data_IF_202470194402
#
_entry.id   IF_202470194402
#
_cell.length_a   1.000
_cell.length_b   1.000
_cell.length_c   1.000
_cell.angle_alpha   90.00
_cell.angle_beta   90.00
_cell.angle_gamma   90.00
#
_symmetry.space_group_name_H-M   'P 1'
#
loop_
_entity.id
_entity.type
_entity.pdbx_description
1 polymer ?
#
# COMPACT_ATOMS: atom_id res chain seq x y z
N UNK A 1 28.66 -1.82 11.39
CA UNK A 1 28.79 -0.97 10.21
C UNK A 1 28.02 -2.13 8.96
N UNK A 2 27.82 -3.09 9.23
CA UNK A 2 27.09 -4.36 8.26
C UNK A 2 25.59 -3.52 7.72
N UNK A 3 24.53 -3.43 8.41
CA UNK A 3 23.32 -3.37 8.99
C UNK A 3 22.95 -2.31 8.00
N UNK A 4 23.42 -1.39 8.55
CA UNK A 4 23.04 0.14 8.09
C UNK A 4 23.33 0.06 6.19
N UNK A 5 24.36 -1.09 5.48
CA UNK A 5 24.62 -1.09 4.37
C UNK A 5 23.39 -2.33 3.40
N UNK A 6 23.08 -2.86 4.15
CA UNK A 6 22.22 -4.08 3.84
C UNK A 6 20.68 -3.11 3.51
N UNK A 7 20.17 -2.64 4.66
CA UNK A 7 18.79 -1.99 5.11
C UNK A 7 18.98 -0.78 3.85
N UNK A 8 19.87 -0.23 3.14
CA UNK A 8 20.02 1.19 2.76
C UNK A 8 19.89 0.16 1.07
N UNK A 9 20.50 -0.84 0.30
CA UNK A 9 20.91 -1.41 -0.30
C UNK A 9 19.20 -2.12 -0.46
N UNK A 10 18.45 -2.35 0.64
CA UNK A 10 16.95 -2.91 0.56
C UNK A 10 15.86 -2.34 0.16
N UNK A 11 16.11 -0.75 1.04
CA UNK A 11 15.46 -0.19 0.51
C UNK A 11 15.58 0.54 -1.26
N UNK A 12 16.38 0.81 -1.28
CA UNK A 12 17.11 1.34 -3.11
C UNK A 12 16.55 0.46 -4.00
N UNK A 13 16.35 -1.09 -4.01
CA UNK A 13 15.45 -2.05 -4.25
C UNK A 13 13.94 -2.07 -4.52
N UNK A 14 13.54 -1.74 -3.43
CA UNK A 14 12.30 -1.83 -3.28
C UNK A 14 11.40 -0.41 -3.79
N UNK A 15 12.39 0.78 -3.69
CA UNK A 15 11.76 2.13 -4.61
C UNK A 15 11.92 1.90 -6.05
N UNK A 16 12.92 0.95 -6.61
CA UNK A 16 13.29 0.51 -8.12
C UNK A 16 11.87 -0.14 -8.84
N UNK A 17 11.53 -1.50 -7.91
CA UNK A 17 10.42 -2.33 -7.90
C UNK A 17 8.89 -1.38 -7.89
N UNK A 18 8.70 0.06 -7.50
CA UNK A 18 7.46 0.44 -7.15
C UNK A 18 6.66 0.70 -8.03
N UNK A 19 5.54 1.13 -8.31
CA UNK A 19 4.52 1.67 -9.45
C UNK A 19 4.93 2.93 -8.89
N UNK A 20 4.45 3.58 -10.26
CA UNK A 20 4.34 5.33 -10.61
C UNK A 20 3.27 5.63 -9.14
N UNK A 21 2.44 5.14 -8.64
CA UNK A 21 1.34 5.48 -8.26
C UNK A 21 2.13 5.42 -6.31
N UNK A 22 2.73 4.24 -6.57
CA UNK A 22 3.14 3.85 -4.83
C UNK A 22 4.15 5.21 -4.60
N UNK A 23 5.19 5.38 -5.80
CA UNK A 23 6.14 6.44 -5.95
C UNK A 23 5.62 8.05 -4.97
N UNK A 24 4.44 8.29 -6.12
CA UNK A 24 3.89 9.38 -5.35
C UNK A 24 3.78 9.45 -3.80
N UNK A 25 2.52 8.22 -3.66
CA UNK A 25 2.47 8.55 -2.49
C UNK A 25 3.50 8.03 -1.57
N UNK A 26 4.34 7.38 -1.52
CA UNK A 26 5.73 7.63 -0.88
C UNK A 26 6.23 9.35 -0.52
N UNK A 27 6.85 9.62 -1.95
CA UNK A 27 7.04 11.07 -1.65
C UNK A 27 5.98 12.15 -0.67
N UNK A 28 4.90 11.69 -0.88
CA UNK A 28 3.56 12.85 -0.06
C UNK A 28 3.88 11.76 1.60
N UNK A 29 3.83 10.55 1.72
CA UNK A 29 4.20 10.35 3.28
C UNK A 29 5.32 11.35 3.33
N UNK A 30 6.63 11.47 3.01
CA UNK A 30 7.50 11.75 3.42
C UNK A 30 7.98 13.03 3.68
N UNK A 31 7.25 13.90 2.60
CA UNK A 31 6.94 15.39 3.41
C UNK A 31 6.11 15.63 3.81
N UNK A 32 5.15 15.02 4.10
CA UNK A 32 4.27 15.61 5.29
C UNK A 32 4.90 14.56 6.70
N UNK A 33 5.52 13.83 6.84
CA UNK A 33 6.31 13.03 8.17
C UNK A 33 7.52 14.17 8.41
N UNK A 34 8.10 14.85 7.11
CA UNK A 34 8.90 16.18 7.75
C UNK A 34 8.13 16.95 8.06
N UNK A 35 6.99 18.01 7.71
CA UNK A 35 6.48 18.39 7.96
C UNK A 35 5.84 18.25 9.17
N UNK A 36 5.22 17.22 9.41
CA UNK A 36 4.38 16.69 11.02
C UNK A 36 6.04 17.49 12.21
N UNK A 37 7.23 16.56 11.83
CA UNK A 37 7.98 16.77 12.74
C UNK A 37 8.54 18.13 13.15
N UNK A 38 8.47 19.05 12.00
CA UNK A 38 8.84 20.27 12.23
C UNK A 38 7.64 21.14 12.73
N UNK A 39 6.79 20.49 12.39
CA UNK A 39 5.76 21.63 12.84
C UNK A 39 5.57 20.87 15.09
N UNK A 40 5.80 19.81 15.19
CA UNK A 40 6.02 19.39 16.41
C UNK A 40 7.44 20.01 17.45
N UNK A 41 8.60 20.21 16.53
CA UNK A 41 9.61 20.80 17.01
C UNK A 41 9.02 22.59 17.41
N UNK A 42 8.24 23.19 16.63
CA UNK A 42 7.85 24.62 16.50
C UNK A 42 6.77 24.69 17.48
N UNK A 43 5.86 23.67 17.71
CA UNK A 43 4.85 23.94 18.68
C UNK A 43 5.32 23.61 20.20
N UNK A 44 6.62 22.49 20.22
CA UNK A 44 7.20 22.79 21.58
C UNK A 44 7.86 24.06 22.33
N UNK A 45 8.54 24.26 21.23
CA UNK A 45 9.20 26.32 21.45
C UNK A 45 8.70 27.04 21.69
N UNK A 46 6.86 27.46 20.99
CA UNK A 46 5.82 28.28 20.54
C UNK A 46 4.52 27.87 21.14
N UNK A 47 4.11 28.66 22.26
CA UNK A 47 2.72 28.74 22.48
C UNK A 47 1.95 29.41 22.11
N UNK A 48 1.55 28.59 21.04
CA UNK A 48 0.45 29.28 19.89
C UNK A 48 -0.64 29.02 20.50
N UNK A 49 -2.10 29.80 20.07
CA UNK A 49 -3.42 29.51 20.64
C UNK A 49 -3.70 28.61 19.57
N UNK A 50 -4.80 27.42 20.16
CA UNK A 50 -5.49 26.52 19.88
C UNK A 50 -5.93 26.53 18.43
N UNK A 51 -6.51 27.58 18.02
CA UNK A 51 -7.11 28.00 16.69
C UNK A 51 -5.62 27.64 15.68
N UNK A 52 -4.64 28.49 15.74
CA UNK A 52 -3.44 28.54 15.09
C UNK A 52 -2.95 27.16 15.02
N UNK A 53 -3.04 26.22 16.03
CA UNK A 53 -2.33 24.98 16.15
C UNK A 53 -3.49 24.18 15.64
N UNK A 54 -4.70 23.98 16.10
CA UNK A 54 -5.37 23.66 14.94
C UNK A 54 -5.48 23.39 13.29
N UNK A 55 -5.22 24.70 12.55
CA UNK A 55 -5.28 25.50 11.43
C UNK A 55 -3.66 25.08 10.65
N UNK A 56 -2.60 24.54 11.49
CA UNK A 56 -1.30 24.02 11.13
C UNK A 56 -1.33 22.76 10.81
N UNK A 57 -1.95 21.97 12.18
CA UNK A 57 -1.85 20.51 12.30
C UNK A 57 -3.11 19.76 11.00
N UNK A 58 -4.09 20.86 10.37
CA UNK A 58 -4.69 20.37 9.44
C UNK A 58 -4.10 20.32 8.00
N UNK A 59 -2.90 21.14 7.95
CA UNK A 59 -2.29 20.80 6.67
C UNK A 59 -1.45 19.78 6.64
N UNK A 60 -0.42 18.97 7.33
CA UNK A 60 -0.20 18.29 7.18
C UNK A 60 -1.41 16.93 7.14
N UNK A 61 -2.39 16.92 8.03
CA UNK A 61 -3.29 16.06 7.85
C UNK A 61 -3.81 15.90 6.49
N UNK A 62 -4.29 16.98 5.81
CA UNK A 62 -4.95 16.95 4.76
C UNK A 62 -4.35 16.06 3.26
N UNK A 63 -3.10 16.69 3.57
CA UNK A 63 -1.91 16.29 2.49
C UNK A 63 -1.70 15.04 2.41
N UNK A 64 -2.42 14.09 3.80
CA UNK A 64 -1.70 12.18 3.91
C UNK A 64 -2.91 11.82 3.90
N UNK A 65 -4.12 12.62 4.67
CA UNK A 65 -5.52 11.86 4.88
C UNK A 65 -6.45 11.95 3.81
N UNK A 66 -6.39 13.07 2.79
CA UNK A 66 -7.13 13.32 1.63
C UNK A 66 -7.74 11.98 0.72
N UNK A 67 -6.90 10.96 0.66
CA UNK A 67 -7.02 9.62 -0.01
C UNK A 67 -8.39 8.63 0.82
N UNK A 68 -7.75 8.95 2.36
CA UNK A 68 -8.33 8.19 3.32
C UNK A 68 -10.15 8.41 3.62
N UNK A 69 -9.83 10.69 3.39
CA UNK A 69 -11.15 10.71 3.84
C UNK A 69 -12.38 10.53 2.88
N UNK A 70 -11.68 10.85 1.17
CA UNK A 70 -12.12 10.27 0.50
C UNK A 70 -12.70 9.38 -0.07
N UNK A 71 -11.96 8.03 0.41
CA UNK A 71 -12.31 6.20 0.47
C UNK A 71 -13.42 6.52 1.35
N UNK A 72 -13.53 6.74 2.27
CA UNK A 72 -14.53 6.68 3.90
C UNK A 72 -15.66 7.66 3.01
N UNK A 73 -15.71 8.44 2.58
CA UNK A 73 -17.00 9.39 2.28
C UNK A 73 -17.75 8.57 1.36
N UNK A 74 -17.06 7.51 0.11
CA UNK A 74 -17.54 7.07 -0.85
C UNK A 74 -18.12 5.36 -0.14
N UNK A 75 -17.30 5.22 0.94
CA UNK A 75 -18.00 4.15 1.39
C UNK A 75 -18.92 4.32 2.19
N UNK A 76 -18.99 5.47 2.65
CA UNK A 76 -20.71 5.88 3.50
C UNK A 76 -21.57 6.01 2.12
N UNK A 77 -21.36 6.58 1.19
CA UNK A 77 -22.81 6.39 0.25
C UNK A 77 -22.76 5.19 -0.78
N UNK A 78 -21.46 4.36 -0.47
CA UNK A 78 -22.04 2.90 -1.05
C UNK A 78 -22.79 1.95 0.16
N UNK A 79 -22.93 2.16 1.14
CA UNK A 79 -23.71 1.50 2.32
C UNK A 79 -22.83 0.76 3.27
N UNK A 80 -21.57 0.81 2.66
CA UNK A 80 -20.15 0.04 3.64
C UNK A 80 -20.11 1.00 4.85
N UNK A 81 -20.29 1.16 5.59
CA UNK A 81 -20.72 2.76 6.35
C UNK A 81 -18.71 2.17 8.03
N UNK A 82 -18.82 0.99 8.23
CA UNK A 82 -17.45 0.24 9.44
C UNK A 82 -16.50 -0.10 7.69
N UNK A 83 -16.18 0.48 6.57
CA UNK A 83 -14.92 0.44 6.28
C UNK A 83 -14.04 0.61 7.11
N UNK A 84 -12.61 0.21 7.24
CA UNK A 84 -11.72 0.33 7.70
C UNK A 84 -11.10 2.04 7.64
N UNK A 85 -11.37 2.72 6.52
CA UNK A 85 -11.29 3.99 5.93
C UNK A 85 -11.81 5.31 6.90
N UNK A 86 -13.55 4.76 6.86
CA UNK A 86 -14.10 5.07 7.89
C UNK A 86 -13.58 5.51 9.29
N UNK A 87 -13.53 4.18 10.10
CA UNK A 87 -13.20 3.81 11.23
C UNK A 87 -11.90 5.11 11.65
N UNK A 88 -10.60 4.84 10.55
CA UNK A 88 -9.80 5.87 10.58
C UNK A 88 -10.04 6.95 10.89
N UNK A 89 -11.07 7.53 9.64
CA UNK A 89 -11.12 9.28 9.27
C UNK A 89 -12.24 9.29 10.59
N UNK A 90 -12.80 8.77 11.58
CA UNK A 90 -13.35 8.69 12.74
C UNK A 90 -12.64 9.00 13.97
N UNK A 91 -11.82 8.01 14.09
CA UNK A 91 -10.68 7.94 15.20
C UNK A 91 -9.88 9.42 15.09
N UNK A 92 -9.45 9.64 13.93
CA UNK A 92 -8.54 11.23 13.55
C UNK A 92 -9.49 11.97 13.68
N UNK A 93 -10.51 12.34 13.55
CA UNK A 93 -11.18 13.46 13.38
C UNK A 93 -11.45 13.89 14.96
N UNK A 94 -11.34 12.59 15.60
CA UNK A 94 -12.18 12.45 17.56
C UNK A 94 -11.07 12.89 18.02
N UNK A 95 -9.78 12.29 17.68
CA UNK A 95 -8.52 13.05 18.31
C UNK A 95 -8.22 14.54 18.11
N UNK A 96 -8.16 14.93 16.78
CA UNK A 96 -8.05 16.37 16.39
C UNK A 96 -9.30 17.41 17.54
N UNK A 97 -10.66 16.52 17.36
CA UNK A 97 -11.46 17.01 18.59
C UNK A 97 -11.04 17.19 20.00
N UNK A 98 -10.64 16.70 20.56
CA UNK A 98 -9.74 16.04 21.79
C UNK A 98 -8.58 16.98 21.96
N UNK A 99 -8.12 17.98 20.86
CA UNK A 99 -7.19 18.44 21.16
C UNK A 99 -6.03 17.95 20.53
N UNK A 100 -5.79 16.61 20.81
CA UNK A 100 -4.53 15.92 20.76
C UNK A 100 -4.11 15.73 18.62
N UNK A 101 -3.89 17.27 18.23
CA UNK A 101 -3.97 16.93 17.47
C UNK A 101 -2.87 16.52 16.60
N UNK A 102 -1.30 16.49 16.85
CA UNK A 102 -0.08 15.69 16.87
C UNK A 102 -0.47 13.73 16.75
N UNK A 103 -1.16 13.34 17.26
CA UNK A 103 -1.61 11.84 17.50
C UNK A 103 -2.33 11.50 16.32
N UNK A 104 -3.28 12.25 16.22
CA UNK A 104 -4.33 12.24 14.85
C UNK A 104 -3.51 12.72 13.63
N UNK A 105 -2.44 13.31 13.46
CA UNK A 105 -1.70 13.42 12.51
C UNK A 105 -0.62 12.05 12.55
N UNK A 106 -0.16 11.42 13.42
CA UNK A 106 0.16 10.81 13.68
C UNK A 106 -0.18 9.26 13.02
N UNK A 107 -0.97 8.85 13.95
CA UNK A 107 -1.96 7.69 13.64
C UNK A 107 -2.39 7.90 11.87
N UNK A 108 -3.20 9.04 11.33
CA UNK A 108 -3.05 8.94 10.13
C UNK A 108 -1.76 8.60 9.33
N UNK A 109 -1.04 8.99 9.50
CA UNK A 109 0.40 8.88 8.83
C UNK A 109 0.81 7.53 8.93
N UNK A 110 1.23 6.84 10.32
CA UNK A 110 1.20 5.43 10.41
C UNK A 110 0.02 4.17 9.02
N UNK A 111 -0.63 4.95 8.88
CA UNK A 111 -2.66 4.19 8.41
C UNK A 111 -1.47 4.02 6.97
N UNK A 112 -1.24 5.29 6.56
CA UNK A 112 -0.56 5.43 5.03
C UNK A 112 0.66 4.72 4.77
N UNK A 113 1.61 4.47 5.75
CA UNK A 113 2.36 3.37 5.99
C UNK A 113 2.26 2.47 5.59
N UNK A 114 1.33 1.94 6.51
CA UNK A 114 0.39 0.40 6.19
C UNK A 114 -0.19 0.03 4.82
N UNK A 115 -0.98 1.15 4.25
CA UNK A 115 -1.40 1.12 3.15
C UNK A 115 -0.50 0.63 2.45
N UNK A 116 0.65 1.72 2.18
CA UNK A 116 1.60 1.58 1.72
C UNK A 116 2.44 0.12 1.08
N UNK A 117 2.52 -0.71 2.54
CA UNK A 117 3.29 -1.68 2.76
C UNK A 117 2.54 -2.77 2.18
N UNK A 118 1.00 -2.68 2.46
CA UNK A 118 -0.26 -3.40 1.59
C UNK A 118 0.14 -3.65 0.50
N UNK A 119 -0.32 -2.17 -0.21
CA UNK A 119 -0.18 -2.40 -1.43
C UNK A 119 1.38 -2.82 -2.29
N UNK A 120 2.48 -2.60 -1.89
CA UNK A 120 3.80 -3.14 -2.25
C UNK A 120 3.65 -4.99 -2.08
N UNK A 121 3.04 -5.29 -0.89
CA UNK A 121 3.03 -7.02 -0.95
C UNK A 121 2.71 -7.78 -1.95
N UNK A 122 0.97 -6.94 -1.90
CA UNK A 122 -0.05 -7.42 -2.79
C UNK A 122 0.49 -7.37 -4.42
N UNK A 123 1.04 -6.45 -4.50
CA UNK A 123 1.72 -5.90 -5.67
C UNK A 123 2.80 -7.51 -6.33
N UNK A 124 3.67 -7.33 -5.34
CA UNK A 124 4.94 -8.05 -5.35
C UNK A 124 4.05 -9.67 -5.85
N UNK A 125 3.48 -10.37 -4.52
CA UNK A 125 2.65 -11.64 -4.63
C UNK A 125 2.10 -11.80 -6.04
N UNK A 126 1.02 -11.08 -6.65
CA UNK A 126 0.61 -11.07 -7.58
C UNK A 126 1.24 -11.11 -9.16
N UNK A 127 2.86 -10.65 -8.96
CA UNK A 127 3.67 -10.34 -10.02
C UNK A 127 4.14 -12.04 -9.89
N UNK A 128 4.60 -12.77 -8.61
CA UNK A 128 5.01 -13.44 -8.48
C UNK A 128 3.87 -15.52 -9.28
N UNK A 129 2.74 -14.84 -9.29
CA UNK A 129 1.37 -15.82 -9.17
C UNK A 129 1.87 -15.80 -10.32
N UNK A 130 2.28 -14.54 -10.96
CA UNK A 130 1.96 -14.68 -13.03
C UNK A 130 2.62 -14.97 -13.40
N UNK A 131 3.82 -14.85 -13.02
CA UNK A 131 5.46 -15.25 -13.23
C UNK A 131 5.05 -16.78 -13.39
N UNK A 132 4.61 -17.35 -12.62
CA UNK A 132 3.85 -19.08 -12.37
C UNK A 132 3.25 -19.09 -13.34
N UNK A 133 2.05 -18.41 -13.58
CA UNK A 133 0.95 -18.91 -14.88
C UNK A 133 2.19 -18.76 -16.06
N UNK A 134 3.02 -18.00 -16.61
CA UNK A 134 3.58 -17.84 -17.48
C UNK A 134 4.61 -19.49 -18.05
N UNK A 135 4.79 -19.93 -16.61
CA UNK A 135 5.73 -21.39 -16.98
C UNK A 135 5.05 -22.38 -17.74
N UNK A 136 3.86 -22.17 -17.92
CA UNK A 136 2.97 -23.36 -18.59
C UNK A 136 3.27 -23.58 -20.18
N UNK A 137 3.28 -24.56 -20.46
CA UNK A 137 3.91 -25.06 -21.63
C UNK A 137 2.91 -24.62 -22.80
N UNK A 138 3.00 -23.90 -23.74
CA UNK A 138 2.02 -23.80 -24.85
C UNK A 138 2.26 -24.48 -25.65
N UNK A 139 2.44 -25.57 -25.63
CA UNK A 139 2.13 -26.69 -26.54
C UNK A 139 2.30 -27.96 -26.00
N UNK A 140 1.76 -29.85 -25.84
CA UNK A 140 2.10 -31.06 -25.16
C UNK A 140 2.26 -31.40 -26.55
N UNK A 141 3.47 -32.59 -26.49
CA UNK A 141 3.23 -33.79 -27.45
C UNK A 141 2.41 -34.87 -27.01
N UNK A 142 1.61 -35.37 -27.94
CA UNK A 142 0.91 -36.55 -27.62
C UNK A 142 1.81 -37.41 -28.39
N UNK A 143 1.98 -38.29 -28.00
CA UNK A 143 2.42 -39.96 -28.55
C UNK A 143 1.17 -40.48 -28.91
N UNK A 144 0.82 -40.98 -30.34
CA UNK A 144 -0.19 -41.92 -30.59
C UNK A 144 0.32 -43.36 -30.61
N UNK A 145 -0.83 -44.25 -30.51
CA UNK A 145 -0.25 -45.57 -30.51
C UNK A 145 0.40 -46.09 -31.50
N UNK A 146 0.40 -45.64 -32.89
CA UNK A 146 1.62 -45.92 -34.10
C UNK A 146 2.49 -45.25 -33.47
N UNK A 147 3.10 -44.55 -32.77
CA UNK A 147 4.65 -43.94 -32.36
C UNK A 147 4.52 -42.42 -33.42
N UNK A 148 3.22 -42.18 -34.00
CA UNK A 148 3.57 -40.96 -33.95
C UNK A 148 3.51 -39.67 -33.01
N UNK A 149 4.16 -38.49 -33.09
CA UNK A 149 4.36 -37.39 -32.56
C UNK A 149 3.28 -36.16 -32.57
N UNK A 150 2.00 -36.08 -32.20
CA UNK A 150 1.40 -35.18 -32.73
C UNK A 150 1.30 -33.37 -31.73
N UNK A 151 1.90 -32.18 -31.92
CA UNK A 151 1.67 -30.80 -31.09
C UNK A 151 0.47 -30.69 -31.12
N UNK A 152 -0.31 -30.75 -29.64
CA UNK A 152 -1.23 -30.45 -29.04
C UNK A 152 -1.58 -29.33 -28.12
N UNK A 153 -2.44 -28.46 -27.91
CA UNK A 153 -2.63 -27.74 -26.89
C UNK A 153 -2.57 -28.25 -25.81
N UNK A 154 -2.09 -27.99 -24.28
CA UNK A 154 -1.97 -28.72 -23.26
C UNK A 154 -4.00 -29.19 -23.12
N UNK A 155 -4.67 -28.14 -22.67
CA UNK A 155 -6.16 -27.91 -22.50
C UNK A 155 -7.14 -28.88 -23.01
N UNK A 156 -6.27 -29.03 -24.31
CA UNK A 156 -7.27 -30.31 -25.21
C UNK A 156 -6.99 -31.58 -24.77
N UNK A 157 -6.30 -32.14 -23.93
CA UNK A 157 -5.75 -33.60 -23.41
C UNK A 157 -6.24 -33.67 -22.06
N UNK A 158 -7.28 -34.26 -22.09
CA UNK A 158 -7.39 -34.37 -20.70
C UNK A 158 -6.54 -36.09 -20.44
N UNK A 159 -5.49 -35.83 -19.23
CA UNK A 159 -5.03 -36.92 -17.81
C UNK A 159 -5.38 -37.73 -17.38
N UNK A 160 -6.09 -38.71 -18.37
CA UNK A 160 -6.77 -40.03 -17.37
C UNK A 160 -5.93 -41.07 -17.17
N UNK A 161 -4.64 -40.77 -17.75
CA UNK A 161 -3.69 -41.75 -17.32
C UNK A 161 -2.17 -40.93 -16.52
N UNK A 162 -2.15 -40.69 -15.01
CA UNK A 162 -0.67 -40.58 -14.28
C UNK A 162 -0.37 -42.15 -14.32
N UNK A 163 0.65 -42.61 -14.77
CA UNK A 163 1.33 -43.51 -14.63
C UNK A 163 2.18 -43.36 -13.50
N UNK A 164 2.00 -43.90 -12.35
CA UNK A 164 3.20 -43.71 -11.15
C UNK A 164 4.14 -44.43 -11.52
#
# INVERSE_FOLDING_TARGET
MCLRHKVCRLQKGMVNNMTKKQKKTLNRIIAAAVLTVLLAVVFHFTALPWFVQLALWLVPYFIIGHDVLRKAFMGIKSGEVFDENFLMAVATVGAMGCGEYAEGVAVMLFYQIGELFQSYAVGKSRSSISALMDIRPDSANLEAADGGVSVVDPDAVSYTHLRA
#
